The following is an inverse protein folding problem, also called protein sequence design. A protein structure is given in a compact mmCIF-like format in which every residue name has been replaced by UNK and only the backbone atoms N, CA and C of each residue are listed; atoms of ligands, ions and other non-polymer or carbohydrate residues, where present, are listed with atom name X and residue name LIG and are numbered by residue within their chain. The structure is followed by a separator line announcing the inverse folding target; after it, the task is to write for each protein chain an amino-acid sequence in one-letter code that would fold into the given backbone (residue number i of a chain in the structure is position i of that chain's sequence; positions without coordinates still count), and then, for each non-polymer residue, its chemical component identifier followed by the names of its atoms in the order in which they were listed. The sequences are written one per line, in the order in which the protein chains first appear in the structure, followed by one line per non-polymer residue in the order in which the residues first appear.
data_IF_947325744027
#
_entry.id   IF_947325744027
#
_cell.length_a   1.000
_cell.length_b   1.000
_cell.length_c   1.000
_cell.angle_alpha   90.00
_cell.angle_beta   90.00
_cell.angle_gamma   90.00
#
_symmetry.space_group_name_H-M   'P 1'
#
loop_
_entity.id
_entity.type
_entity.pdbx_description
1 polymer ?
#
# COMPACT_ATOMS: atom_id res chain seq x y z
N UNK A 1 -15.29 21.07 -49.89
CA UNK A 1 -14.51 20.09 -49.59
C UNK A 1 -13.55 20.20 -48.35
N UNK A 2 -13.94 19.22 -47.47
CA UNK A 2 -13.68 19.16 -46.40
C UNK A 2 -11.88 19.10 -45.89
N UNK A 3 -12.02 20.05 -44.95
CA UNK A 3 -10.39 20.32 -44.26
C UNK A 3 -11.07 20.34 -42.96
N UNK A 4 -11.18 18.48 -42.14
CA UNK A 4 -11.35 18.38 -41.52
C UNK A 4 -9.83 18.02 -40.59
N UNK A 5 -9.15 18.89 -40.43
CA UNK A 5 -7.44 18.55 -39.48
C UNK A 5 -7.78 18.15 -38.22
N UNK A 6 -8.24 16.42 -38.47
CA UNK A 6 -7.97 16.05 -37.20
C UNK A 6 -6.95 15.71 -36.46
N UNK A 7 -7.21 16.61 -34.75
CA UNK A 7 -6.35 16.60 -33.97
C UNK A 7 -5.97 15.05 -33.92
N UNK A 8 -4.70 14.27 -34.53
CA UNK A 8 -4.82 13.20 -34.04
C UNK A 8 -3.92 12.89 -32.82
N UNK A 9 -4.39 11.75 -32.15
CA UNK A 9 -4.13 11.36 -30.77
C UNK A 9 -2.40 11.34 -30.55
N UNK A 10 -2.18 11.92 -29.52
CA UNK A 10 -0.50 11.67 -28.91
C UNK A 10 -0.54 10.87 -28.16
N UNK A 11 0.57 10.10 -28.00
CA UNK A 11 1.38 8.90 -26.96
C UNK A 11 1.93 9.79 -25.89
N UNK A 12 0.72 9.63 -24.46
CA UNK A 12 1.02 10.54 -22.97
C UNK A 12 2.89 10.18 -22.71
N UNK A 13 3.49 9.25 -23.46
CA UNK A 13 4.84 9.26 -23.04
C UNK A 13 6.08 10.06 -23.90
N UNK A 14 5.73 9.51 -24.88
CA UNK A 14 6.90 10.23 -26.20
C UNK A 14 6.39 10.78 -27.17
N UNK A 15 5.26 11.78 -27.41
CA UNK A 15 4.22 12.70 -27.98
C UNK A 15 4.33 12.35 -28.89
N UNK A 16 4.41 10.89 -29.78
CA UNK A 16 4.35 10.71 -31.48
C UNK A 16 2.95 10.84 -31.62
N UNK A 17 2.75 11.67 -32.48
CA UNK A 17 1.19 11.70 -33.13
C UNK A 17 0.82 10.40 -33.64
N UNK A 18 -0.70 9.89 -33.61
CA UNK A 18 -0.77 8.56 -34.32
C UNK A 18 -1.10 8.88 -36.04
N UNK A 19 -0.51 7.85 -36.59
CA UNK A 19 -0.63 7.91 -37.83
C UNK A 19 -1.96 6.87 -38.75
N UNK A 20 -2.33 6.83 -39.98
CA UNK A 20 -2.55 5.51 -40.40
C UNK A 20 -2.35 4.42 -40.39
N UNK A 21 -1.19 4.46 -40.00
CA UNK A 21 -0.39 3.21 -39.94
C UNK A 21 0.45 2.93 -38.56
N UNK A 22 0.11 4.14 -37.28
CA UNK A 22 0.43 3.88 -36.18
C UNK A 22 -0.72 3.96 -35.03
N UNK A 23 -1.59 3.06 -34.47
CA UNK A 23 -2.80 3.30 -34.20
C UNK A 23 -2.50 3.47 -32.81
N UNK A 24 -2.73 4.47 -31.64
CA UNK A 24 -2.59 4.53 -30.49
C UNK A 24 -3.56 3.48 -29.89
N UNK A 25 -3.05 3.06 -28.67
CA UNK A 25 -3.68 2.06 -27.73
C UNK A 25 -4.33 3.06 -26.41
N UNK A 26 -5.59 3.24 -26.22
CA UNK A 26 -5.98 4.11 -25.59
C UNK A 26 -5.88 3.54 -23.69
N UNK A 27 -5.26 3.99 -22.46
CA UNK A 27 -6.06 2.79 -21.44
C UNK A 27 -6.68 2.65 -21.04
N UNK A 28 -6.85 1.22 -20.95
CA UNK A 28 -8.10 0.34 -20.75
C UNK A 28 -8.61 0.83 -19.21
N UNK A 29 -7.75 1.59 -18.30
CA UNK A 29 -9.04 1.76 -17.21
C UNK A 29 -9.53 2.96 -17.47
N UNK A 30 -8.65 4.46 -17.67
CA UNK A 30 -9.44 5.58 -17.71
C UNK A 30 -9.79 6.10 -19.33
N UNK A 31 -9.45 5.16 -20.34
CA UNK A 31 -9.64 5.57 -21.55
C UNK A 31 -9.21 7.12 -21.64
N UNK A 32 -8.92 7.54 -20.85
CA UNK A 32 -8.62 9.55 -20.95
C UNK A 32 -6.86 9.65 -21.68
N UNK A 33 -6.28 8.75 -22.15
CA UNK A 33 -4.90 8.77 -22.68
C UNK A 33 -4.27 8.02 -23.55
N UNK A 34 -3.79 8.03 -24.09
CA UNK A 34 -2.87 7.28 -25.64
C UNK A 34 -1.67 6.80 -25.70
N UNK A 35 -1.63 5.30 -25.72
CA UNK A 35 0.12 5.18 -25.94
C UNK A 35 0.19 4.34 -27.30
N UNK A 36 2.04 4.99 -27.72
CA UNK A 36 1.75 3.95 -29.10
C UNK A 36 2.32 2.52 -29.14
N UNK A 37 2.75 2.17 -27.32
CA UNK A 37 3.20 1.02 -27.28
C UNK A 37 2.90 0.96 -25.49
N UNK A 38 2.90 -0.95 -25.18
CA UNK A 38 2.11 -0.97 -23.93
C UNK A 38 3.73 -0.64 -22.91
N UNK A 39 5.11 -0.51 -23.73
CA UNK A 39 6.28 0.47 -22.90
C UNK A 39 6.22 1.63 -23.18
N UNK A 40 5.62 2.62 -23.62
CA UNK A 40 5.19 3.71 -23.29
C UNK A 40 4.33 3.92 -22.15
N UNK A 41 3.38 3.33 -22.21
CA UNK A 41 2.41 2.91 -21.24
C UNK A 41 3.03 2.53 -19.87
N UNK A 42 3.92 1.78 -19.86
CA UNK A 42 4.63 1.23 -18.11
C UNK A 42 5.40 1.97 -17.94
N UNK A 43 5.90 3.05 -19.08
CA UNK A 43 7.02 4.17 -18.04
C UNK A 43 6.52 5.52 -17.91
N UNK A 44 5.14 5.82 -18.70
CA UNK A 44 4.39 6.49 -17.82
C UNK A 44 3.25 6.31 -16.83
N UNK A 45 3.00 4.96 -15.93
CA UNK A 45 2.48 4.80 -15.27
C UNK A 45 2.55 4.92 -13.34
N UNK A 46 4.16 5.59 -13.29
CA UNK A 46 4.28 6.12 -12.31
C UNK A 46 3.50 7.45 -12.22
N UNK A 47 3.43 8.25 -13.24
CA UNK A 47 3.23 9.41 -12.91
C UNK A 47 1.55 9.67 -13.30
N UNK A 48 1.20 8.93 -14.24
CA UNK A 48 -0.16 8.48 -14.35
C UNK A 48 -1.23 7.95 -13.80
N UNK A 49 -0.64 7.02 -12.63
CA UNK A 49 -1.67 6.22 -12.20
C UNK A 49 -2.18 7.04 -11.09
N UNK A 50 -1.77 8.03 -10.03
CA UNK A 50 -2.34 8.92 -9.63
C UNK A 50 -3.74 9.66 -9.82
N UNK A 51 -3.87 9.87 -11.30
CA UNK A 51 -4.69 10.29 -12.15
C UNK A 51 -5.51 9.62 -12.88
N UNK A 52 -5.42 8.41 -12.76
CA UNK A 52 -6.38 7.56 -14.03
C UNK A 52 -7.16 6.95 -13.20
N UNK A 53 -8.77 7.75 -13.33
CA UNK A 53 -9.96 7.36 -12.87
C UNK A 53 -10.27 7.48 -14.04
N UNK A 54 -10.35 5.96 -14.10
CA UNK A 54 -11.85 4.87 -14.92
C UNK A 54 -11.88 3.77 -14.59
N UNK A 55 -12.94 3.30 -13.93
CA UNK A 55 -13.38 1.92 -13.60
C UNK A 55 -12.17 1.94 -12.76
N UNK A 56 -12.59 1.59 -10.88
CA UNK A 56 -12.30 0.91 -9.75
C UNK A 56 -12.58 -1.00 -10.23
N UNK A 57 -11.27 -1.32 -9.90
CA UNK A 57 -11.46 -2.73 -10.45
C UNK A 57 -10.61 -2.59 -12.31
N UNK A 58 -9.50 -3.26 -12.54
CA UNK A 58 -9.07 -4.35 -12.41
C UNK A 58 -7.74 -4.19 -12.34
N UNK A 59 -7.19 -4.49 -11.02
CA UNK A 59 -5.79 -4.34 -10.51
C UNK A 59 -5.31 -5.82 -11.38
N UNK A 60 -3.94 -5.63 -11.65
CA UNK A 60 -2.86 -6.91 -12.72
C UNK A 60 -2.42 -7.94 -11.48
N UNK A 61 -2.25 -7.34 -10.23
CA UNK A 61 -1.90 -8.47 -8.75
C UNK A 61 -3.11 -7.65 -7.53
N UNK A 62 -3.45 -8.49 -7.43
CA UNK A 62 -4.79 -8.29 -6.22
C UNK A 62 -4.29 -7.95 -4.97
N UNK A 63 -2.80 -8.02 -4.53
CA UNK A 63 -2.04 -8.39 -3.51
C UNK A 63 -1.78 -6.50 -3.33
N UNK A 64 -1.14 -5.87 -4.59
CA UNK A 64 0.03 -5.05 -3.83
C UNK A 64 -1.21 -3.28 -3.72
N UNK A 65 -2.33 -3.07 -4.53
CA UNK A 65 -3.09 -1.87 -4.82
C UNK A 65 -4.41 -2.37 -4.29
N UNK A 66 -4.56 -2.58 -2.94
CA UNK A 66 -6.28 -2.45 -2.34
C UNK A 66 -6.77 -1.27 -2.12
N UNK A 67 -6.18 0.27 -2.28
CA UNK A 67 -6.54 1.81 -2.29
C UNK A 67 -7.01 1.63 -0.82
N UNK A 68 -6.63 0.60 -0.16
CA UNK A 68 -6.83 0.94 1.78
C UNK A 68 -5.49 1.54 1.94
N UNK A 69 -5.55 3.12 2.51
CA UNK A 69 -3.95 3.26 3.37
C UNK A 69 -4.31 3.17 4.56
N UNK A 70 -3.37 2.17 5.32
CA UNK A 70 -3.30 2.45 6.66
C UNK A 70 -1.85 3.43 7.20
N UNK A 71 -2.64 4.03 8.13
CA UNK A 71 -2.18 5.43 8.86
C UNK A 71 -1.52 4.50 9.82
N UNK A 72 0.46 4.24 9.70
CA UNK A 72 1.01 4.03 10.93
C UNK A 72 1.42 5.10 11.35
N UNK A 73 2.17 5.06 12.56
CA UNK A 73 3.39 5.79 13.17
C UNK A 73 4.60 5.15 13.24
N UNK A 74 5.68 5.65 12.14
CA UNK A 74 6.80 5.44 11.92
C UNK A 74 7.82 7.02 12.55
N UNK A 75 8.35 6.62 13.20
CA UNK A 75 9.58 7.58 13.51
C UNK A 75 8.28 8.86 14.16
N UNK A 76 7.64 8.97 14.67
CA UNK A 76 6.57 10.06 15.20
C UNK A 76 5.82 10.98 14.64
N UNK A 77 5.88 10.13 12.99
CA UNK A 77 4.84 10.72 11.90
C UNK A 77 4.16 9.56 11.32
N UNK A 78 2.85 10.59 11.13
CA UNK A 78 1.66 9.51 10.79
C UNK A 78 1.35 9.34 9.78
N UNK A 79 1.75 7.96 8.61
CA UNK A 79 2.23 8.32 7.46
C UNK A 79 0.94 7.00 6.98
N UNK A 80 0.61 7.04 5.62
CA UNK A 80 -0.42 6.26 4.65
C UNK A 80 0.53 5.60 4.22
N UNK A 81 0.38 4.32 4.85
CA UNK A 81 1.22 3.40 3.90
C UNK A 81 -0.01 2.46 3.10
N UNK A 82 0.24 1.82 2.10
CA UNK A 82 -0.06 0.73 1.55
C UNK A 82 0.22 -0.38 2.38
N UNK A 83 -0.76 -1.46 1.94
CA UNK A 83 -0.66 -2.81 3.23
C UNK A 83 0.52 -3.75 2.66
N UNK A 84 0.52 -4.13 1.29
CA UNK A 84 1.35 -4.34 0.82
C UNK A 84 3.05 -3.48 0.48
N UNK A 85 3.46 -3.00 0.80
CA UNK A 85 4.56 -2.04 1.48
C UNK A 85 4.75 -2.19 2.54
N UNK A 86 3.78 -1.93 3.68
CA UNK A 86 4.16 -2.43 4.82
C UNK A 86 4.26 -3.99 5.42
N UNK A 87 3.58 -5.23 4.60
CA UNK A 87 4.44 -6.51 4.46
C UNK A 87 5.67 -6.66 4.04
N UNK A 88 6.05 -5.65 2.69
CA UNK A 88 7.37 -5.79 2.37
C UNK A 88 8.24 -5.49 3.69
N UNK A 89 8.13 -4.32 3.85
CA UNK A 89 9.24 -3.84 4.83
C UNK A 89 9.43 -4.62 6.06
N UNK A 90 8.24 -5.31 6.43
CA UNK A 90 8.30 -6.15 7.52
C UNK A 90 8.97 -7.66 6.96
N UNK A 91 8.92 -8.06 5.86
CA UNK A 91 9.67 -9.53 5.12
C UNK A 91 11.10 -8.96 5.62
N UNK A 92 11.24 -7.84 4.72
CA UNK A 92 12.70 -7.12 4.76
C UNK A 92 13.49 -7.01 5.64
N UNK A 93 12.65 -6.95 7.26
CA UNK A 93 13.35 -6.30 8.59
C UNK A 93 13.69 -8.10 9.12
N UNK A 94 12.68 -8.81 8.60
CA UNK A 94 12.76 -10.14 9.50
C UNK A 94 14.10 -10.63 8.77
N UNK A 95 14.11 -10.58 7.89
CA UNK A 95 15.08 -11.16 6.76
C UNK A 95 16.92 -10.38 7.51
N UNK A 96 16.56 -9.29 7.37
CA UNK A 96 17.55 -8.38 7.71
C UNK A 96 18.66 -8.79 9.17
N UNK A 97 17.59 -8.48 9.95
CA UNK A 97 17.85 -9.20 11.51
C UNK A 97 17.65 -10.57 11.92
N UNK A 98 17.08 -11.26 11.30
CA UNK A 98 17.08 -12.94 10.75
C UNK A 98 16.48 -13.36 11.93
N UNK A 99 15.39 -12.93 12.35
CA UNK A 99 14.39 -13.15 13.36
C UNK A 99 13.36 -14.12 12.62
N UNK A 100 13.79 -15.02 11.43
CA UNK A 100 13.41 -16.33 11.04
C UNK A 100 14.43 -17.08 11.28
N UNK A 101 16.16 -16.89 11.93
CA UNK A 101 16.44 -17.79 12.04
C UNK A 101 16.75 -18.83 13.65
N UNK A 102 16.76 -19.80 13.55
CA UNK A 102 17.09 -20.55 15.06
C UNK A 102 15.97 -20.42 16.02
N UNK A 103 16.30 -19.86 17.22
CA UNK A 103 15.30 -19.68 18.15
C UNK A 103 14.79 -18.15 18.64
N UNK A 104 15.50 -17.23 17.29
CA UNK A 104 14.84 -15.63 17.36
C UNK A 104 13.38 -15.54 17.45
N UNK A 105 12.74 -16.06 16.40
CA UNK A 105 11.46 -16.45 16.28
C UNK A 105 10.33 -16.65 17.54
N UNK A 106 10.81 -17.82 18.26
CA UNK A 106 10.34 -17.90 19.80
C UNK A 106 10.75 -16.97 20.94
N UNK A 107 11.68 -16.36 21.08
CA UNK A 107 12.19 -14.92 21.89
C UNK A 107 11.43 -13.93 21.27
N UNK A 108 10.55 -13.54 19.85
CA UNK A 108 10.58 -12.45 19.82
C UNK A 108 8.60 -13.31 20.33
N UNK A 109 7.67 -14.04 19.75
CA UNK A 109 6.48 -14.52 20.50
C UNK A 109 6.92 -14.56 22.15
N UNK A 110 7.58 -15.19 22.86
CA UNK A 110 7.42 -14.94 24.57
C UNK A 110 7.93 -13.56 24.93
N UNK A 111 8.04 -13.03 23.94
CA UNK A 111 8.53 -11.64 24.44
C UNK A 111 7.04 -10.22 24.59
N UNK A 112 6.43 -10.68 22.90
CA UNK A 112 5.53 -10.51 23.06
C UNK A 112 3.89 -10.46 23.40
N UNK A 113 3.92 -12.27 23.98
CA UNK A 113 2.94 -12.97 24.70
C UNK A 113 3.45 -12.89 26.33
N UNK A 114 4.32 -12.62 26.82
CA UNK A 114 4.98 -12.34 28.21
C UNK A 114 3.35 -12.01 28.96
N UNK A 115 2.85 -12.51 30.61
CA UNK A 115 2.08 -12.75 31.48
C UNK A 115 1.40 -11.13 31.98
N UNK A 116 2.66 -10.42 31.83
CA UNK A 116 2.67 -8.74 31.78
C UNK A 116 1.83 -7.77 30.56
N UNK A 117 0.27 -8.00 30.85
CA UNK A 117 -0.35 -6.53 29.74
C UNK A 117 0.12 -5.53 29.50
N UNK A 118 2.04 -5.40 28.84
CA UNK A 118 2.35 -4.31 28.54
C UNK A 118 2.50 -4.26 27.03
N UNK A 119 2.15 -2.91 26.64
CA UNK A 119 2.02 -2.78 25.44
C UNK A 119 3.72 -2.43 25.21
N UNK A 120 4.20 -3.59 24.19
CA UNK A 120 5.50 -3.19 23.87
C UNK A 120 5.78 -2.17 23.22
N UNK A 121 7.21 -1.10 23.70
CA UNK A 121 7.08 -0.12 22.83
C UNK A 121 8.09 -0.10 21.66
N UNK A 122 8.44 0.63 21.00
CA UNK A 122 9.63 0.36 19.68
C UNK A 122 10.32 0.74 20.44
N UNK A 123 10.98 1.48 21.41
CA UNK A 123 12.07 1.41 21.87
C UNK A 123 12.72 0.25 22.87
N UNK A 124 12.12 -0.30 23.56
CA UNK A 124 11.49 -1.51 23.98
C UNK A 124 12.23 -2.76 23.47
N UNK A 125 11.31 -2.64 22.17
CA UNK A 125 12.03 -3.70 21.45
C UNK A 125 13.15 -3.20 20.77
N UNK A 126 13.22 -2.45 20.30
CA UNK A 126 14.70 -1.92 19.91
C UNK A 126 16.09 -2.18 20.86
N UNK A 127 15.67 -2.06 21.51
CA UNK A 127 17.05 -2.32 22.99
C UNK A 127 16.80 -4.07 23.29
N UNK A 128 15.92 -4.59 23.20
CA UNK A 128 15.65 -6.06 23.64
C UNK A 128 16.52 -7.08 22.55
N UNK A 129 16.15 -5.71 20.98
CA UNK A 129 16.44 -7.05 20.05
C UNK A 129 17.96 -6.53 19.29
N UNK A 130 18.36 -5.25 19.64
CA UNK A 130 19.90 -4.30 19.61
C UNK A 130 19.10 -4.33 17.56
N UNK A 131 17.99 -3.67 17.62
CA UNK A 131 18.04 -3.08 16.24
C UNK A 131 17.12 -1.51 16.00
N UNK A 132 17.68 -1.20 14.74
CA UNK A 132 17.19 0.71 14.94
C UNK A 132 16.00 0.66 15.25
N UNK A 133 15.38 1.44 15.95
CA UNK A 133 13.79 1.96 16.53
C UNK A 133 13.28 2.35 15.89
N UNK A 134 13.60 2.53 14.13
CA UNK A 134 12.60 2.59 12.93
C UNK A 134 12.38 1.23 12.74
N UNK A 135 12.94 0.09 12.59
CA UNK A 135 12.79 -1.19 12.36
C UNK A 135 12.10 -1.63 13.33
N UNK A 136 12.62 -1.53 14.85
CA UNK A 136 11.59 -2.26 15.32
C UNK A 136 9.98 -1.25 15.70
N UNK A 137 9.84 0.02 15.14
CA UNK A 137 8.07 0.47 15.21
C UNK A 137 7.97 0.21 13.88
N UNK A 138 8.58 -0.19 12.41
CA UNK A 138 8.18 -1.13 11.35
C UNK A 138 7.32 -2.48 11.97
N UNK A 139 8.01 -3.19 12.58
CA UNK A 139 7.89 -4.55 12.77
C UNK A 139 6.72 -4.45 13.99
N UNK A 140 6.33 -3.72 14.71
CA UNK A 140 5.77 -3.78 15.56
C UNK A 140 4.28 -3.40 14.82
N UNK A 141 4.35 -2.40 14.30
CA UNK A 141 3.44 -1.72 13.50
C UNK A 141 2.34 -3.00 12.68
N UNK A 142 3.17 -3.75 12.25
CA UNK A 142 2.88 -4.64 11.21
C UNK A 142 2.52 -5.94 12.05
N UNK A 143 2.54 -5.97 12.91
CA UNK A 143 2.23 -7.20 14.04
C UNK A 143 0.85 -6.59 14.40
N UNK A 144 0.75 -5.72 15.22
CA UNK A 144 -0.51 -4.58 15.73
C UNK A 144 -1.59 -5.03 14.90
N UNK A 145 -1.02 -4.37 13.08
CA UNK A 145 -2.19 -4.76 12.11
C UNK A 145 -2.18 -6.07 12.05
N UNK A 146 -2.02 -7.09 12.15
CA UNK A 146 -2.13 -8.32 11.53
C UNK A 146 -2.92 -8.91 13.02
N UNK A 147 -3.14 -8.32 14.26
CA UNK A 147 -3.84 -8.41 15.20
C UNK A 147 -5.35 -8.04 15.06
N UNK A 148 -5.14 -6.52 14.54
CA UNK A 148 -6.70 -6.03 14.31
C UNK A 148 -7.75 -6.88 13.17
N UNK A 149 -7.23 -6.95 12.24
CA UNK A 149 -7.34 -7.66 11.50
C UNK A 149 -8.61 -9.07 11.83
N UNK A 150 -7.72 -9.71 12.87
CA UNK A 150 -8.37 -10.78 13.86
C UNK A 150 -9.96 -11.05 14.22
N UNK A 151 -9.52 -9.21 15.18
CA UNK A 151 -10.50 -8.83 15.75
C UNK A 151 -11.58 -8.64 14.84
N UNK A 152 -11.18 -7.66 13.81
CA UNK A 152 -13.11 -7.62 12.72
C UNK A 152 -13.38 -8.75 11.99
N UNK A 153 -12.50 -10.06 12.24
CA UNK A 153 -13.07 -11.23 11.72
C UNK A 153 -13.68 -12.09 12.64
N UNK A 154 -13.59 -12.20 13.60
CA UNK A 154 -14.21 -12.66 14.63
C UNK A 154 -15.51 -11.84 15.63
N UNK A 155 -15.63 -11.38 15.55
CA UNK A 155 -16.84 -9.96 15.72
C UNK A 155 -17.51 -9.37 14.79
N UNK A 156 -18.59 -9.94 13.93
CA UNK A 156 -19.50 -9.16 13.01
C UNK A 156 -20.21 -8.66 13.85
N UNK A 157 -20.63 -8.19 14.98
CA UNK A 157 -21.79 -7.59 15.33
C UNK A 157 -21.20 -6.26 16.36
N UNK A 158 -20.45 -5.71 16.69
CA UNK A 158 -19.97 -4.54 16.97
C UNK A 158 -20.09 -3.38 16.26
N UNK A 159 -20.77 -3.30 15.44
CA UNK A 159 -21.40 -2.32 14.89
C UNK A 159 -22.66 -1.87 15.68
N UNK A 160 -22.64 -1.61 16.56
CA UNK A 160 -23.96 -0.74 17.34
C UNK A 160 -23.68 0.33 17.46
N UNK A 161 -24.50 1.17 16.96
CA UNK A 161 -24.66 2.81 17.00
C UNK A 161 -24.60 3.56 18.23
N UNK A 162 -23.73 4.71 18.37
CA UNK A 162 -23.47 5.07 19.34
C UNK A 162 -23.87 6.42 18.64
N UNK A 163 -25.83 6.79 18.84
CA UNK A 163 -26.36 7.95 18.69
C UNK A 163 -25.64 8.68 20.27
N UNK A 164 -25.61 9.79 19.88
CA UNK A 164 -25.29 10.98 21.24
C UNK A 164 -25.82 11.83 20.41
N UNK A 165 -27.55 12.16 20.95
CA UNK A 165 -28.18 13.22 21.24
C UNK A 165 -27.63 13.78 22.40
N UNK A 166 -27.74 15.35 22.42
CA UNK A 166 -27.98 16.20 22.59
C UNK A 166 -26.72 17.53 22.60
N UNK A 167 -27.21 18.74 22.38
CA UNK A 167 -27.21 20.22 22.79
C UNK A 167 -28.09 21.05 22.86
N UNK A 168 -29.16 21.14 23.50
CA UNK A 168 -30.13 22.46 23.56
C UNK A 168 -30.54 23.41 22.52
#
# INVERSE_FOLDING_TARGET
MDSLAQHLPVCAKCLKAGTAELKLKVCGSCKKVNYCSAQCQKSHWKTHKPTCKGNIGVVKNPEEDSGVFMKVNLGGQEVAVEPGKLKKMFEDIVKKHGFDKGSRADEIADFLTGDEVQTVTPPEFATRFKIPVEDAGAFLAWINIGVSFKEQALDPHSNTTSSLAQNL
#
